data_IF_958884872500
#
_entry.id   IF_958884872500
#
_cell.length_a   1.000
_cell.length_b   1.000
_cell.length_c   1.000
_cell.angle_alpha   90.00
_cell.angle_beta   90.00
_cell.angle_gamma   90.00
#
_symmetry.space_group_name_H-M   'P 1'
#
loop_
_entity.id
_entity.type
_entity.pdbx_description
1 polymer ?
#
# COMPACT_ATOMS: atom_id res chain seq x y z
N UNK A 1 -0.82 7.42 3.46
CA UNK A 1 -0.24 8.14 2.69
C UNK A 1 -0.91 8.16 1.58
N UNK A 2 -0.90 8.70 0.27
CA UNK A 2 -1.47 8.56 -0.81
C UNK A 2 -0.27 8.99 -1.72
N UNK A 3 -0.45 8.17 -2.73
CA UNK A 3 0.81 8.53 -3.93
C UNK A 3 -0.30 8.65 -5.09
N UNK A 4 0.20 9.66 -5.98
CA UNK A 4 -0.05 9.51 -7.63
C UNK A 4 0.35 8.42 -8.41
N UNK A 5 -0.33 8.21 -8.89
CA UNK A 5 0.27 6.94 -10.12
C UNK A 5 -0.58 6.98 -11.16
N UNK A 6 1.22 7.20 -12.25
CA UNK A 6 0.79 7.90 -13.56
C UNK A 6 -0.08 7.04 -14.66
N UNK A 7 -1.09 6.36 -14.11
CA UNK A 7 -1.91 5.43 -14.95
C UNK A 7 -3.53 5.92 -14.21
N UNK A 8 -4.55 6.03 -15.52
CA UNK A 8 -5.95 6.22 -14.60
C UNK A 8 -6.44 4.88 -14.35
N UNK A 9 -6.89 4.42 -13.22
CA UNK A 9 -7.52 2.90 -13.37
C UNK A 9 -9.21 3.38 -13.49
N UNK A 10 -9.47 2.16 -13.93
CA UNK A 10 -10.99 2.66 -14.44
C UNK A 10 -11.91 1.93 -13.36
N UNK A 11 -11.60 1.16 -12.61
CA UNK A 11 -12.76 0.45 -11.04
C UNK A 11 -11.12 0.52 -10.26
N UNK A 12 -12.17 0.40 -9.11
CA UNK A 12 -11.55 0.78 -7.36
C UNK A 12 -10.52 -0.83 -7.26
N UNK A 13 -9.56 -0.94 -7.13
CA UNK A 13 -9.14 -2.38 -6.48
C UNK A 13 -8.30 -2.28 -5.11
N UNK A 14 -8.37 -3.01 -4.47
CA UNK A 14 -8.09 -3.26 -2.92
C UNK A 14 -7.42 -4.37 -3.48
N UNK A 15 -5.75 -4.19 -2.46
CA UNK A 15 -5.16 -5.69 -1.96
C UNK A 15 -5.11 -5.24 -0.35
N UNK A 16 -5.43 -6.47 0.14
CA UNK A 16 -5.52 -6.40 1.86
C UNK A 16 -4.86 -7.09 2.19
N UNK A 17 -3.56 -7.21 3.11
CA UNK A 17 -2.96 -8.11 3.70
C UNK A 17 -3.93 -9.35 4.86
N UNK A 18 -3.59 -10.09 4.76
CA UNK A 18 -4.12 -11.28 5.40
C UNK A 18 -4.66 -10.55 7.05
N UNK A 19 -3.61 -10.36 7.68
CA UNK A 19 -3.50 -10.02 9.11
C UNK A 19 -3.90 -8.47 9.05
N UNK A 20 -4.06 -7.94 8.02
CA UNK A 20 -4.98 -6.32 8.33
C UNK A 20 -6.27 -6.86 9.13
N UNK A 21 -6.57 -6.39 10.29
CA UNK A 21 -7.88 -6.24 11.03
C UNK A 21 -8.70 -5.24 10.57
N UNK A 22 -10.29 -6.21 10.23
CA UNK A 22 -10.90 -5.90 9.37
C UNK A 22 -11.67 -4.44 9.98
N UNK A 23 -11.46 -4.61 11.29
CA UNK A 23 -12.73 -3.19 12.25
C UNK A 23 -12.14 -1.90 11.89
N UNK A 24 -10.48 -1.43 10.99
CA UNK A 24 -10.10 -0.48 10.90
C UNK A 24 -10.25 0.22 10.04
N UNK A 25 -10.73 -0.09 9.15
CA UNK A 25 -10.78 0.45 7.41
C UNK A 25 -12.36 0.00 6.56
N UNK A 26 -12.87 0.85 5.99
CA UNK A 26 -13.83 0.57 5.80
C UNK A 26 -13.47 -0.24 3.96
N UNK A 27 -14.14 -1.31 3.92
CA UNK A 27 -14.50 -1.61 2.27
C UNK A 27 -15.25 -0.61 1.19
N UNK A 28 -14.78 -0.24 0.33
CA UNK A 28 -15.65 0.11 -1.23
C UNK A 28 -16.13 -0.79 -1.39
N UNK A 29 -17.54 0.18 -1.15
CA UNK A 29 -18.78 -0.80 -1.83
C UNK A 29 -18.72 -1.09 -2.79
N UNK A 30 -19.29 -2.28 -3.19
CA UNK A 30 -19.43 -2.99 -4.70
C UNK A 30 -18.50 -3.82 -5.36
N UNK A 31 -17.52 -3.95 -3.73
CA UNK A 31 -16.37 -4.60 -4.90
C UNK A 31 -16.92 -6.29 -4.40
N UNK A 32 -16.23 -7.02 -5.50
CA UNK A 32 -15.87 -8.74 -5.77
C UNK A 32 -14.72 -9.32 -4.99
N UNK A 33 -14.74 -10.34 -4.07
CA UNK A 33 -13.57 -10.53 -4.35
C UNK A 33 -12.44 -11.24 -5.11
N UNK A 34 -11.87 -11.07 -5.64
CA UNK A 34 -11.03 -11.57 -6.91
C UNK A 34 -9.98 -12.67 -6.71
N UNK A 35 -9.98 -13.71 -7.17
CA UNK A 35 -8.66 -14.72 -6.98
C UNK A 35 -7.74 -14.77 -8.53
N UNK A 36 -6.36 -14.64 -8.45
CA UNK A 36 -5.00 -14.06 -9.10
C UNK A 36 -4.66 -15.52 -9.12
N UNK A 37 -3.70 -15.87 -10.20
CA UNK A 37 -2.99 -17.01 -10.89
C UNK A 37 -1.63 -17.29 -9.77
N UNK A 38 -1.29 -16.32 -9.04
CA UNK A 38 -0.30 -15.89 -8.24
C UNK A 38 -1.08 -17.18 -6.80
N UNK A 39 -1.03 -18.15 -6.24
CA UNK A 39 -1.10 -19.09 -5.22
C UNK A 39 -0.60 -18.21 -4.42
N UNK A 40 0.46 -18.08 -4.19
CA UNK A 40 1.10 -17.12 -2.87
C UNK A 40 0.57 -15.62 -2.68
N UNK A 41 0.79 -14.86 -3.18
CA UNK A 41 0.02 -13.76 -3.24
C UNK A 41 -1.14 -14.04 -2.59
N UNK A 42 -2.36 -14.60 -3.29
CA UNK A 42 -3.47 -15.19 -2.62
C UNK A 42 -3.42 -15.44 -1.71
N UNK A 43 -1.94 -16.08 -1.21
CA UNK A 43 -2.38 -16.72 0.65
C UNK A 43 -2.12 -15.32 1.29
N UNK A 44 -1.23 -14.27 0.96
CA UNK A 44 -0.46 -13.38 2.00
C UNK A 44 -1.73 -12.19 1.86
N UNK A 45 -2.39 -12.32 0.70
CA UNK A 45 -3.65 -11.23 0.55
C UNK A 45 -4.85 -11.22 0.09
N UNK A 46 -6.07 -10.57 0.40
CA UNK A 46 -7.15 -10.66 -0.35
C UNK A 46 -7.51 -9.39 -1.09
N UNK A 47 -7.91 -9.82 -2.40
CA UNK A 47 -8.49 -9.00 -3.48
C UNK A 47 -9.74 -8.53 -3.74
N UNK A 48 -9.95 -7.42 -3.65
CA UNK A 48 -11.23 -7.19 -3.94
C UNK A 48 -11.09 -5.96 -5.13
N UNK A 49 -12.15 -6.15 -6.28
CA UNK A 49 -12.46 -5.00 -7.31
C UNK A 49 -13.88 -4.49 -7.47
N UNK A 50 -14.17 -3.83 -8.18
CA UNK A 50 -15.62 -3.45 -8.61
C UNK A 50 -15.61 -4.19 -10.07
N UNK A 51 -14.58 -4.24 -10.83
CA UNK A 51 -14.60 -5.10 -12.01
C UNK A 51 -13.37 -6.01 -11.81
N UNK A 52 -13.99 -7.19 -12.02
CA UNK A 52 -12.79 -8.10 -11.46
C UNK A 52 -11.79 -8.22 -12.51
N UNK A 53 -12.03 -7.94 -13.79
CA UNK A 53 -11.08 -8.57 -14.69
C UNK A 53 -10.10 -6.99 -14.55
N UNK A 54 -10.31 -5.61 -14.30
CA UNK A 54 -9.28 -4.48 -13.72
C UNK A 54 -8.28 -4.66 -12.74
N UNK A 55 -8.40 -6.44 -12.16
CA UNK A 55 -7.66 -6.02 -10.99
C UNK A 55 -6.37 -6.61 -11.37
N UNK A 56 -6.54 -7.82 -13.11
CA UNK A 56 -5.23 -7.96 -13.43
C UNK A 56 -4.35 -6.94 -14.42
N UNK A 57 -5.29 -6.22 -14.46
CA UNK A 57 -4.26 -4.87 -15.12
C UNK A 57 -3.53 -4.05 -14.43
N UNK A 58 -3.68 -4.25 -13.17
CA UNK A 58 -3.18 -3.15 -12.45
C UNK A 58 -2.04 -4.50 -11.92
N UNK A 59 -2.50 -5.85 -11.00
CA UNK A 59 -1.67 -6.46 -10.70
C UNK A 59 -0.97 -7.49 -11.14
N UNK A 60 -0.15 -7.14 -12.48
CA UNK A 60 0.29 -8.05 -12.87
C UNK A 60 1.62 -8.59 -12.15
N UNK A 61 2.06 -9.83 -12.49
CA UNK A 61 2.96 -10.75 -12.13
C UNK A 61 4.21 -9.75 -11.91
N UNK A 62 4.69 -9.22 -12.08
CA UNK A 62 6.04 -8.30 -11.61
C UNK A 62 5.39 -7.25 -10.54
N UNK A 63 4.45 -6.56 -10.67
CA UNK A 63 3.73 -5.82 -10.07
C UNK A 63 3.65 -6.36 -8.26
N UNK A 64 2.85 -7.72 -8.54
CA UNK A 64 2.57 -8.49 -7.01
C UNK A 64 4.01 -8.86 -6.69
N UNK A 65 5.38 -9.51 -7.20
CA UNK A 65 6.01 -9.66 -6.60
C UNK A 65 6.86 -8.15 -6.01
N UNK A 66 6.65 -6.86 -6.06
CA UNK A 66 6.79 -5.88 -5.62
C UNK A 66 6.19 -5.62 -4.69
N UNK A 67 5.16 -6.23 -4.53
CA UNK A 67 4.03 -5.92 -3.25
C UNK A 67 4.50 -6.64 -2.38
N UNK A 68 4.62 -7.99 -2.75
CA UNK A 68 5.05 -8.95 -1.62
C UNK A 68 6.30 -8.77 -0.90
N UNK A 69 7.72 -8.77 -1.96
CA UNK A 69 8.95 -7.73 -1.46
C UNK A 69 8.53 -6.55 -0.25
N UNK A 70 7.88 -5.87 -0.24
CA UNK A 70 7.80 -4.60 0.27
C UNK A 70 6.70 -5.04 1.25
N UNK A 71 5.83 -6.15 1.31
CA UNK A 71 4.76 -6.66 3.00
C UNK A 71 6.22 -7.42 3.59
N UNK A 72 6.74 -7.92 2.69
CA UNK A 72 7.85 -8.88 3.58
C UNK A 72 8.81 -8.00 4.38
N UNK A 73 9.47 -6.92 3.45
CA UNK A 73 10.74 -6.16 3.96
C UNK A 73 9.59 -4.97 5.71
N UNK A 74 8.51 -4.45 5.33
CA UNK A 74 8.02 -3.80 6.22
C UNK A 74 7.87 -4.47 7.29
N UNK A 75 7.35 -5.88 7.17
CA UNK A 75 6.90 -6.94 8.37
C UNK A 75 5.51 -6.50 8.93
N UNK A 76 4.68 -5.38 8.26
CA UNK A 76 3.59 -4.77 8.80
C UNK A 76 2.56 -5.10 8.30
N UNK A 77 1.16 -4.95 9.01
CA UNK A 77 -0.29 -5.05 7.84
C UNK A 77 0.00 -4.18 6.97
N UNK A 78 -0.75 -4.13 5.78
CA UNK A 78 -1.02 -3.64 4.90
C UNK A 78 -2.20 -3.26 3.95
N UNK A 79 -2.63 -2.56 3.90
CA UNK A 79 -3.76 -2.09 2.88
C UNK A 79 -3.46 -1.05 1.86
N UNK A 80 -3.88 -1.65 0.47
CA UNK A 80 -3.28 -1.15 -0.63
C UNK A 80 -4.88 -0.52 -1.28
N UNK A 81 -5.29 0.38 -1.69
CA UNK A 81 -6.23 0.90 -2.92
C UNK A 81 -6.19 1.72 -4.08
N UNK A 82 -5.94 0.98 -4.75
CA UNK A 82 -6.32 1.77 -5.96
C UNK A 82 -7.14 2.46 -7.06
N UNK A 83 -7.54 3.55 -6.68
CA UNK A 83 -8.69 4.56 -7.25
C UNK A 83 -7.97 5.70 -7.50
N UNK A 84 -9.09 6.04 -9.31
CA UNK A 84 -8.51 6.97 -10.07
C UNK A 84 -7.51 7.41 -10.39
N UNK A 85 -6.46 7.82 -9.85
CA UNK A 85 -4.69 7.93 -10.97
C UNK A 85 -4.04 8.25 -9.22
N UNK A 86 -4.87 7.44 -7.80
CA UNK A 86 -4.20 7.28 -7.11
C UNK A 86 -3.95 5.64 -6.42
N UNK A 87 -2.67 5.56 -5.54
CA UNK A 87 -2.63 4.52 -4.51
C UNK A 87 -2.49 5.28 -3.25
N UNK A 88 -3.85 4.97 -2.72
CA UNK A 88 -4.16 5.26 -1.21
C UNK A 88 -3.18 3.71 0.23
N UNK A 89 -2.50 4.45 0.87
CA UNK A 89 -2.02 3.14 1.56
C UNK A 89 -1.98 3.71 2.76
N UNK A 90 -2.36 2.24 3.61
CA UNK A 90 -2.07 2.13 4.80
C UNK A 90 -1.54 0.99 5.23
N UNK A 91 -0.65 1.67 6.62
CA UNK A 91 0.19 0.14 7.23
C UNK A 91 0.39 0.46 8.70
N UNK A 92 0.51 -0.43 9.16
CA UNK A 92 -0.33 -0.87 10.56
C UNK A 92 0.92 -1.76 11.32
N UNK A 93 1.72 -0.69 11.68
CA UNK A 93 3.10 -0.81 12.39
C UNK A 93 2.92 -0.70 13.77
N UNK A 94 1.45 -0.19 14.21
CA UNK A 94 1.53 -0.28 15.71
C UNK A 94 2.06 1.06 16.43
N UNK A 95 2.62 2.16 15.46
CA UNK A 95 3.64 3.39 15.89
C UNK A 95 2.34 4.35 15.31
N UNK A 96 3.01 5.66 15.83
CA UNK A 96 2.30 6.71 15.52
C UNK A 96 3.31 7.69 14.86
N UNK A 97 3.46 7.85 13.35
CA UNK A 97 4.25 8.10 12.65
C UNK A 97 4.15 9.65 12.62
N UNK A 98 5.36 10.39 12.59
CA UNK A 98 5.61 12.03 12.81
C UNK A 98 4.72 12.44 14.43
N UNK A 99 4.84 11.55 15.50
CA UNK A 99 4.48 12.26 16.59
C UNK A 99 5.43 11.26 17.53
N UNK A 100 5.72 12.34 18.56
CA UNK A 100 6.71 12.02 20.18
C UNK A 100 5.55 11.81 20.94
N UNK A 101 5.65 10.89 21.45
CA UNK A 101 5.21 10.63 23.30
C UNK A 101 5.37 11.55 24.40
N UNK A 102 4.95 12.83 24.31
CA UNK A 102 5.17 14.26 25.59
C UNK A 102 4.91 13.40 26.69
N UNK A 103 4.59 12.67 27.15
CA UNK A 103 4.85 11.68 28.72
C UNK A 103 6.50 11.25 28.78
N UNK A 104 7.13 11.21 27.34
CA UNK A 104 8.81 11.24 27.72
C UNK A 104 9.53 11.99 27.77
N UNK A 105 10.45 11.77 28.63
CA UNK A 105 11.88 12.80 28.70
C UNK A 105 12.08 13.05 27.10
N UNK A 106 12.34 14.32 26.48
CA UNK A 106 12.67 14.63 25.15
C UNK A 106 14.03 13.73 25.32
N UNK A 107 14.50 13.15 24.04
CA UNK A 107 15.44 12.61 23.87
C UNK A 107 15.75 13.03 21.81
N UNK A 108 16.50 13.87 21.51
CA UNK A 108 16.55 14.12 20.30
C UNK A 108 16.96 13.06 19.14
N UNK A 109 18.00 12.24 19.90
CA UNK A 109 18.78 11.28 18.89
C UNK A 109 17.75 10.14 18.60
N UNK A 110 16.80 9.64 19.45
CA UNK A 110 15.62 8.96 19.52
C UNK A 110 14.67 9.25 18.55
N UNK A 111 14.00 10.86 18.78
CA UNK A 111 13.16 11.09 17.76
C UNK A 111 13.45 11.90 16.54
N UNK A 112 15.03 11.75 16.60
CA UNK A 112 15.39 12.12 14.94
C UNK A 112 15.21 10.50 14.35
N UNK A 113 15.58 9.39 14.55
CA UNK A 113 15.49 7.86 13.91
C UNK A 113 14.02 7.58 13.91
N UNK A 114 13.23 8.31 14.93
CA UNK A 114 11.92 7.72 14.61
C UNK A 114 11.06 8.63 13.53
N UNK A 115 11.56 9.98 13.32
CA UNK A 115 11.59 10.62 11.98
C UNK A 115 11.80 10.09 10.67
N UNK A 116 13.41 9.59 10.79
CA UNK A 116 13.91 8.89 9.31
C UNK A 116 13.80 7.34 9.23
N UNK A 117 12.85 6.66 10.27
CA UNK A 117 12.24 5.52 9.99
C UNK A 117 10.70 6.10 9.70
N UNK A 118 10.17 6.72 9.77
CA UNK A 118 8.92 7.05 9.45
C UNK A 118 9.09 7.32 7.59
N UNK A 119 10.08 8.55 7.31
CA UNK A 119 10.36 8.72 6.05
C UNK A 119 10.57 8.21 5.09
N UNK A 120 11.62 6.83 5.87
CA UNK A 120 11.46 5.82 5.11
C UNK A 120 11.18 4.67 4.65
N UNK A 121 9.77 4.65 5.70
CA UNK A 121 8.64 3.75 5.10
C UNK A 121 8.10 4.24 3.86
N UNK A 122 8.23 5.77 3.71
CA UNK A 122 7.37 6.39 2.67
C UNK A 122 8.03 6.55 1.54
N UNK A 123 9.51 6.16 1.83
CA UNK A 123 10.44 6.16 0.66
C UNK A 123 10.77 4.86 -0.15
N UNK A 124 10.40 3.73 1.06
CA UNK A 124 10.33 2.42 0.64
C UNK A 124 8.70 1.98 -0.07
N UNK A 125 7.96 2.75 -0.18
CA UNK A 125 6.95 2.75 -1.40
C UNK A 125 7.05 3.19 -2.51
N UNK A 126 7.62 4.18 -2.88
CA UNK A 126 8.05 5.00 -3.61
C UNK A 126 9.09 3.99 -4.34
N UNK A 127 10.37 3.63 -3.83
CA UNK A 127 11.16 2.75 -4.89
C UNK A 127 10.49 1.65 -5.08
N UNK A 128 10.09 0.79 -3.99
CA UNK A 128 9.82 -0.89 -4.44
C UNK A 128 8.74 -0.45 -5.55
N UNK A 129 7.65 -0.13 -5.55
CA UNK A 129 6.54 0.07 -6.53
C UNK A 129 6.97 1.10 -7.74
N UNK A 130 8.07 1.91 -7.98
CA UNK A 130 8.53 2.37 -9.03
C UNK A 130 7.69 3.86 -9.15
N UNK A 131 6.94 5.13 -8.26
CA UNK A 131 5.57 5.80 -8.38
C UNK A 131 6.15 6.79 -8.71
N UNK A 132 7.60 6.97 -8.97
CA UNK A 132 7.98 8.25 -10.02
C UNK A 132 8.37 7.77 -11.40
N UNK A 133 7.97 6.89 -11.86
CA UNK A 133 8.48 6.28 -13.01
C UNK A 133 7.09 7.33 -13.62
N UNK A 134 7.57 8.19 -14.80
CA UNK A 134 6.90 8.80 -15.48
C UNK A 134 6.18 8.10 -17.08
N UNK A 135 6.94 7.04 -17.35
CA UNK A 135 6.24 6.15 -18.70
C UNK A 135 4.78 6.31 -19.02
N UNK A 136 4.02 6.14 -18.11
CA UNK A 136 2.35 6.17 -18.43
C UNK A 136 2.08 7.56 -18.36
N UNK A 137 2.77 8.78 -18.01
CA UNK A 137 1.63 10.04 -17.43
C UNK A 137 2.19 10.83 -18.84
N UNK A 138 0.38 10.93 -19.04
CA UNK A 138 0.12 11.88 -20.16
C UNK A 138 0.37 13.28 -20.20
N UNK A 139 0.81 13.89 -20.63
CA UNK A 139 1.00 15.31 -20.99
C UNK A 139 -0.13 16.36 -20.82
N UNK A 140 -0.22 17.25 -20.08
CA UNK A 140 -1.56 17.66 -19.59
C UNK A 140 -1.82 18.73 -20.53
#
# INVERSE_FOLDING_TARGET
MIFDFNKNFKSNVQVISNDFIKRSLPRIKNNKKVKLEDIEFNKMFKIYSEIEHDAFYILTPHFMEKIKKLYKELDAPIKLTFMGNKLHVAVNNGEDSFEYNVLNPINEEEIEQDIIKDIKLITDFVNELNLDNNLFKKEA
#
